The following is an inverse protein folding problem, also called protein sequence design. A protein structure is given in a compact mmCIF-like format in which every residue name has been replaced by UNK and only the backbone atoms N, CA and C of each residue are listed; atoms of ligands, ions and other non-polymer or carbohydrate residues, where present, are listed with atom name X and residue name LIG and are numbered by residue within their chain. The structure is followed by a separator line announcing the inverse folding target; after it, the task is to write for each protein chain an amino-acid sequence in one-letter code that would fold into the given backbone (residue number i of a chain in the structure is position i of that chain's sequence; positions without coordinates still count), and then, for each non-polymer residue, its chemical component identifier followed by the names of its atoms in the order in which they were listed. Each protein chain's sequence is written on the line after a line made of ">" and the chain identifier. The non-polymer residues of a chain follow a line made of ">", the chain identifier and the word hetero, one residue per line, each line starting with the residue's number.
data_IF_819453560332
#
_entry.id   IF_819453560332
#
_cell.length_a   1.000
_cell.length_b   1.000
_cell.length_c   1.000
_cell.angle_alpha   90.00
_cell.angle_beta   90.00
_cell.angle_gamma   90.00
#
_symmetry.space_group_name_H-M   'P 1'
#
loop_
_entity.id
_entity.type
_entity.pdbx_description
1 polymer ?
#
# COMPACT_ATOMS: atom_id res chain seq x y z
N UNK A 1 -11.21 -7.18 7.25
CA UNK A 1 -12.74 -6.38 6.42
C UNK A 1 -13.13 -6.76 5.70
N UNK A 2 -14.11 -7.16 5.16
CA UNK A 2 -14.57 -7.43 3.70
C UNK A 2 -15.96 -6.85 3.35
N UNK A 3 -16.51 -6.15 4.01
CA UNK A 3 -17.78 -4.84 3.28
C UNK A 3 -17.26 -3.90 4.15
N UNK A 4 -18.24 -2.61 3.32
CA UNK A 4 -18.51 -1.18 4.13
C UNK A 4 -19.34 -1.54 4.53
N UNK A 5 -19.82 -0.48 5.81
CA UNK A 5 -20.19 -0.43 6.80
C UNK A 5 -21.70 0.25 6.47
N UNK A 6 -21.67 0.86 5.48
CA UNK A 6 -22.73 1.85 4.81
C UNK A 6 -23.38 1.55 3.36
N UNK A 7 -24.32 1.40 3.26
CA UNK A 7 -24.79 0.71 1.89
C UNK A 7 -24.59 2.08 1.13
N UNK A 8 -24.37 1.45 -0.02
CA UNK A 8 -23.86 2.15 -1.39
C UNK A 8 -22.69 2.56 -1.67
N UNK A 9 -22.03 2.69 -0.43
CA UNK A 9 -20.61 3.00 -0.15
C UNK A 9 -19.76 1.60 -1.21
N UNK A 10 -18.44 1.96 -1.83
CA UNK A 10 -17.57 1.34 -2.03
C UNK A 10 -16.40 1.65 -1.77
N UNK A 11 -15.26 0.65 -1.85
CA UNK A 11 -14.03 0.69 -1.99
C UNK A 11 -12.93 0.73 -3.02
N UNK A 12 -12.19 1.05 -3.68
CA UNK A 12 -11.52 0.65 -4.63
C UNK A 12 -10.04 0.24 -3.76
N UNK A 13 -9.70 -1.01 -4.40
CA UNK A 13 -8.01 -1.04 -3.84
C UNK A 13 -6.91 -1.76 -4.73
N UNK A 14 -6.37 -1.41 -4.51
CA UNK A 14 -4.90 -1.75 -5.58
C UNK A 14 -4.07 -2.45 -4.78
N UNK A 15 -3.59 -3.72 -4.47
CA UNK A 15 -2.59 -4.63 -3.76
C UNK A 15 -1.15 -4.47 -5.12
N UNK A 16 -0.08 -5.08 -4.20
CA UNK A 16 1.17 -5.73 -4.95
C UNK A 16 2.00 -4.12 -5.75
N UNK A 17 1.46 -3.27 -5.00
CA UNK A 17 2.03 -1.82 -5.56
C UNK A 17 2.77 -1.27 -4.83
N UNK A 18 3.39 -0.06 -5.04
CA UNK A 18 3.42 0.94 -6.44
C UNK A 18 4.22 0.21 -7.51
N UNK A 19 3.49 -0.01 -8.98
CA UNK A 19 4.35 -0.85 -10.08
C UNK A 19 4.07 0.33 -11.34
N UNK A 20 4.82 0.47 -12.45
CA UNK A 20 5.38 1.11 -13.55
C UNK A 20 3.71 1.65 -14.32
N UNK A 21 2.86 0.67 -13.71
CA UNK A 21 1.32 1.64 -13.79
C UNK A 21 0.87 2.25 -13.00
N UNK A 22 1.13 2.82 -11.64
CA UNK A 22 0.99 3.24 -10.76
C UNK A 22 1.03 4.70 -11.24
N UNK A 23 1.51 5.71 -11.71
CA UNK A 23 1.43 6.96 -12.48
C UNK A 23 -0.10 7.32 -13.19
N UNK A 24 -0.43 6.14 -14.48
CA UNK A 24 -1.40 6.22 -15.09
C UNK A 24 -2.82 5.82 -14.20
N UNK A 25 -2.27 5.16 -13.55
CA UNK A 25 -3.88 4.83 -12.60
C UNK A 25 -4.40 6.33 -11.39
N UNK A 26 -2.98 6.40 -10.97
CA UNK A 26 -3.26 7.89 -9.98
C UNK A 26 -3.85 8.96 -11.00
N UNK A 27 -3.55 9.14 -12.19
CA UNK A 27 -4.20 10.16 -13.09
C UNK A 27 -5.25 10.00 -13.21
N UNK A 28 -5.97 8.79 -13.71
CA UNK A 28 -7.30 8.49 -13.86
C UNK A 28 -8.14 8.70 -12.83
N UNK A 29 -7.46 7.91 -11.36
CA UNK A 29 -8.57 8.28 -10.18
C UNK A 29 -8.48 10.24 -10.08
N UNK A 30 -7.80 10.97 -10.73
CA UNK A 30 -7.52 12.07 -9.98
C UNK A 30 -8.86 12.58 -11.09
N UNK A 31 -8.59 12.21 -12.33
CA UNK A 31 -9.21 12.67 -13.68
C UNK A 31 -10.98 12.67 -13.01
N UNK A 32 -11.08 11.22 -12.60
CA UNK A 32 -12.52 10.91 -12.26
C UNK A 32 -13.05 10.90 -10.60
N UNK A 33 -11.85 12.19 -10.28
CA UNK A 33 -12.52 12.20 -8.53
C UNK A 33 -12.65 11.43 -7.44
N UNK A 34 -11.83 10.01 -8.20
CA UNK A 34 -12.25 9.16 -7.26
C UNK A 34 -11.20 8.96 -6.18
N UNK A 35 -11.22 8.56 -5.12
CA UNK A 35 -9.89 8.03 -4.06
C UNK A 35 -10.38 6.44 -3.98
N UNK A 36 -8.81 5.49 -4.10
CA UNK A 36 -8.31 4.71 -3.73
C UNK A 36 -7.96 4.34 -2.28
N UNK A 37 -7.45 2.77 -2.35
CA UNK A 37 -6.39 3.11 -1.62
C UNK A 37 -5.42 1.72 -2.03
N UNK A 38 -4.68 1.65 -1.59
CA UNK A 38 -3.20 1.27 -1.91
C UNK A 38 -2.61 0.08 -1.10
N UNK A 39 -2.36 -1.12 -1.19
CA UNK A 39 -1.41 -2.18 -0.51
C UNK A 39 -0.24 -2.19 -1.00
N UNK A 40 0.69 -1.54 0.00
CA UNK A 40 2.33 -1.65 -0.87
C UNK A 40 3.46 -2.77 -0.08
N UNK A 41 3.69 -3.55 -1.02
CA UNK A 41 4.72 -4.42 -1.12
C UNK A 41 5.83 -3.86 -1.07
N UNK A 42 6.88 -4.12 0.43
CA UNK A 42 8.41 -3.33 1.08
C UNK A 42 9.32 -4.16 -0.49
N UNK A 43 9.60 -5.47 -0.47
CA UNK A 43 10.97 -5.81 -1.06
C UNK A 43 11.24 -5.83 -2.22
N UNK A 44 9.82 -5.66 -3.31
CA UNK A 44 9.87 -5.85 -4.38
C UNK A 44 10.21 -4.05 -5.10
N UNK A 45 9.74 -3.23 -4.29
CA UNK A 45 9.51 -1.88 -4.83
C UNK A 45 10.89 -0.57 -4.29
N UNK A 46 10.87 -0.88 -2.59
CA UNK A 46 11.65 -0.25 -2.26
C UNK A 46 12.76 -0.39 -2.22
N UNK A 47 13.68 -2.23 -2.67
CA UNK A 47 14.84 -2.24 -2.39
C UNK A 47 15.40 -1.95 -3.95
N UNK A 48 14.57 -1.64 -5.30
CA UNK A 48 14.83 -1.67 -6.07
C UNK A 48 15.36 0.04 -6.49
N UNK A 49 16.52 -0.35 -7.24
CA UNK A 49 17.41 0.85 -7.47
C UNK A 49 16.97 1.65 -8.63
N UNK A 50 16.05 1.43 -9.39
CA UNK A 50 15.13 2.06 -10.75
C UNK A 50 14.42 2.32 -10.60
N UNK A 51 13.76 2.96 -9.71
CA UNK A 51 11.77 2.92 -9.58
C UNK A 51 11.61 4.56 -8.46
N UNK A 52 11.47 5.74 -8.97
CA UNK A 52 10.90 6.89 -8.09
C UNK A 52 9.68 6.64 -7.15
N UNK A 53 10.08 4.89 -6.54
CA UNK A 53 8.33 5.09 -5.85
C UNK A 53 8.32 5.96 -4.70
N UNK A 54 9.23 6.41 -3.77
CA UNK A 54 8.95 6.88 -2.84
C UNK A 54 8.10 8.32 -3.47
N UNK A 55 8.26 9.27 -4.26
CA UNK A 55 7.61 9.99 -5.40
C UNK A 55 6.16 9.62 -5.79
N UNK A 56 5.80 7.92 -6.15
CA UNK A 56 4.76 7.39 -6.05
C UNK A 56 3.80 7.45 -4.67
N UNK A 57 4.43 7.04 -3.69
CA UNK A 57 4.19 6.78 -2.12
C UNK A 57 3.42 8.37 -2.02
N UNK A 58 4.33 9.55 -2.12
CA UNK A 58 4.08 11.03 -1.59
C UNK A 58 2.83 10.57 -2.62
N UNK A 59 2.90 10.84 -3.87
CA UNK A 59 1.70 11.11 -4.96
C UNK A 59 0.24 10.86 -3.83
N UNK A 60 -0.12 9.60 -3.38
CA UNK A 60 -0.92 8.65 -2.97
C UNK A 60 -1.53 9.75 -2.04
N UNK A 61 -0.42 9.52 -0.81
CA UNK A 61 -0.83 10.13 -0.10
C UNK A 61 -1.06 11.78 -0.20
N UNK A 62 -0.48 12.49 -0.93
CA UNK A 62 -0.65 14.20 -1.34
C UNK A 62 -2.83 14.08 -2.24
N UNK A 63 -2.36 13.38 -2.83
CA UNK A 63 -3.48 13.19 -4.03
C UNK A 63 -4.84 12.48 -3.12
N UNK A 64 -4.70 12.00 -1.35
CA UNK A 64 -5.51 12.08 -0.70
C UNK A 64 -6.08 10.48 -0.78
N UNK A 65 -5.25 9.55 -1.21
CA UNK A 65 -5.86 8.01 -0.91
C UNK A 65 -4.96 7.36 0.24
N UNK A 66 -5.37 6.40 0.72
CA UNK A 66 -4.90 4.94 1.88
C UNK A 66 -4.10 4.77 1.32
N UNK A 67 -2.46 4.86 2.05
CA UNK A 67 -1.24 4.29 1.58
C UNK A 67 -1.53 3.08 3.23
N UNK A 68 -1.77 1.48 2.38
CA UNK A 68 -1.78 0.58 3.07
C UNK A 68 -0.62 -0.11 3.11
N UNK A 69 -0.36 -1.44 4.09
CA UNK A 69 0.57 -2.24 4.26
C UNK A 69 0.39 -3.74 3.41
N UNK A 70 1.31 -4.41 2.87
CA UNK A 70 1.03 -5.63 2.15
C UNK A 70 1.96 -6.32 2.61
N UNK A 71 2.61 -6.28 3.82
CA UNK A 71 4.10 -7.06 4.11
C UNK A 71 5.44 -6.93 3.21
N UNK A 72 5.71 -6.80 3.69
CA UNK A 72 8.06 -6.77 3.05
C UNK A 72 7.73 -7.73 1.42
N UNK A 73 7.90 -8.74 1.82
CA UNK A 73 8.43 -9.80 1.16
C UNK A 73 7.31 -10.41 0.30
N UNK A 74 5.69 -10.28 0.92
CA UNK A 74 4.66 -10.51 0.21
C UNK A 74 4.09 -12.35 0.70
N UNK A 75 4.84 -12.27 2.24
CA UNK A 75 4.92 -13.71 2.27
C UNK A 75 3.66 -14.04 3.01
N UNK A 76 3.67 -15.75 2.76
CA UNK A 76 2.00 -16.25 3.68
C UNK A 76 2.15 -16.06 5.01
N UNK A 77 1.44 -15.15 5.25
CA UNK A 77 1.37 -14.86 7.33
C UNK A 77 1.08 -15.91 7.82
N UNK A 78 0.52 -17.32 7.52
CA UNK A 78 0.20 -17.90 7.86
C UNK A 78 1.08 -19.22 8.51
N UNK A 79 2.35 -19.18 7.70
CA UNK A 79 3.93 -20.23 8.24
C UNK A 79 4.64 -18.79 9.12
N UNK A 80 4.17 -17.94 9.38
CA UNK A 80 4.96 -17.14 9.82
C UNK A 80 5.26 -17.23 11.70
N UNK A 81 6.18 -17.29 12.28
CA UNK A 81 6.21 -16.54 13.79
C UNK A 81 5.41 -15.06 13.93
N UNK A 82 5.50 -15.16 14.87
CA UNK A 82 4.70 -13.79 15.18
C UNK A 82 5.72 -12.74 15.16
N UNK A 83 7.05 -12.68 15.24
CA UNK A 83 8.34 -11.98 15.54
C UNK A 83 8.76 -11.69 13.86
N UNK A 84 8.53 -12.52 12.87
CA UNK A 84 8.86 -12.50 11.49
C UNK A 84 7.71 -11.79 11.02
N UNK A 85 6.38 -11.73 11.11
CA UNK A 85 4.87 -11.05 10.84
C UNK A 85 5.17 -9.52 11.51
N UNK A 86 5.62 -9.63 12.87
CA UNK A 86 5.65 -7.91 12.84
C UNK A 86 7.18 -7.80 11.96
N UNK A 87 8.11 -8.38 11.73
CA UNK A 87 9.21 -7.37 10.87
C UNK A 87 8.55 -6.94 9.97
N UNK A 88 8.03 -8.19 9.06
CA UNK A 88 6.87 -7.95 7.84
C UNK A 88 6.00 -6.79 7.54
N UNK A 89 5.87 -6.52 8.94
CA UNK A 89 4.57 -5.57 8.74
C UNK A 89 6.10 -4.01 9.05
N UNK A 90 6.40 -3.91 10.00
CA UNK A 90 7.71 -2.71 10.19
C UNK A 90 8.49 -2.49 9.22
N UNK A 91 8.66 -3.52 8.38
CA UNK A 91 10.13 -2.98 7.73
C UNK A 91 9.21 -1.80 6.86
N UNK A 92 8.06 -2.28 6.03
CA UNK A 92 7.64 -1.54 5.20
C UNK A 92 6.48 -0.16 6.19
N UNK A 93 6.38 0.06 6.89
CA UNK A 93 5.91 0.87 7.98
C UNK A 93 6.80 2.04 8.30
N UNK A 94 8.18 1.72 8.29
CA UNK A 94 9.05 2.26 8.68
C UNK A 94 9.64 3.35 7.67
N UNK A 95 9.32 2.49 6.30
CA UNK A 95 10.11 3.37 4.75
C UNK A 95 8.75 4.22 4.66
N UNK A 96 7.73 3.53 4.88
CA UNK A 96 6.81 4.88 4.66
C UNK A 96 6.29 5.98 4.99
N UNK A 97 6.52 5.48 7.11
CA UNK A 97 7.31 6.53 7.58
C UNK A 97 8.05 7.95 7.24
N UNK A 98 9.19 7.15 6.83
CA UNK A 98 10.12 8.51 6.34
C UNK A 98 10.24 9.01 4.91
N UNK A 99 8.98 8.57 4.26
CA UNK A 99 8.57 9.06 2.88
C UNK A 99 7.29 10.31 3.04
N UNK A 100 6.29 9.94 3.73
CA UNK A 100 5.38 10.92 4.17
C UNK A 100 4.93 10.98 5.45
N UNK A 101 5.93 10.85 6.15
CA UNK A 101 5.63 11.00 7.78
C UNK A 101 4.48 10.40 8.55
N UNK A 102 3.83 9.54 7.92
CA UNK A 102 2.56 8.67 8.66
C UNK A 102 3.02 7.54 8.43
N UNK A 103 2.34 6.22 9.58
CA UNK A 103 2.34 5.24 9.15
C UNK A 103 0.77 4.51 8.79
N UNK A 104 0.82 3.20 7.77
CA UNK A 104 -0.31 2.71 7.57
C UNK A 104 -0.98 2.37 8.80
N UNK A 105 -2.35 2.56 8.83
CA UNK A 105 -3.61 2.71 9.58
C UNK A 105 -4.03 1.40 9.11
N UNK A 106 -4.23 0.97 7.94
CA UNK A 106 -4.37 -0.47 7.29
C UNK A 106 -3.22 -1.56 6.66
N UNK A 107 -3.97 -2.90 6.52
CA UNK A 107 -2.99 -3.97 5.58
C UNK A 107 -4.19 -4.62 5.54
N UNK A 108 -3.77 -5.41 4.46
CA UNK A 108 -4.05 -6.58 3.92
C UNK A 108 -2.51 -7.77 4.02
N UNK A 109 -3.38 -9.06 4.55
CA UNK A 109 -2.23 -10.04 4.32
C UNK A 109 -2.26 -10.49 2.89
N UNK A 110 -0.71 -10.65 2.23
CA UNK A 110 -1.04 -12.13 0.89
C UNK A 110 -1.91 -13.11 1.01
N UNK A 111 -2.31 -13.30 -0.07
CA UNK A 111 -3.29 -14.60 -0.46
C UNK A 111 -4.51 -14.55 0.58
N UNK A 112 -5.31 -13.36 1.03
CA UNK A 112 -6.24 -13.02 1.76
C UNK A 112 -6.94 -12.09 2.49
#
# INVERSE_FOLDING_TARGET
>A
YTQCQKPMNWAMTYDDGPTEFADAILDLLKEKGIKATFFIVGHMYMDNNSSDWSRIIKRMDSEGHIVGNHTYDHEDLTGLSADQIKNQMKQVEDRIFKIIGKRPAFMRPPYG
#
